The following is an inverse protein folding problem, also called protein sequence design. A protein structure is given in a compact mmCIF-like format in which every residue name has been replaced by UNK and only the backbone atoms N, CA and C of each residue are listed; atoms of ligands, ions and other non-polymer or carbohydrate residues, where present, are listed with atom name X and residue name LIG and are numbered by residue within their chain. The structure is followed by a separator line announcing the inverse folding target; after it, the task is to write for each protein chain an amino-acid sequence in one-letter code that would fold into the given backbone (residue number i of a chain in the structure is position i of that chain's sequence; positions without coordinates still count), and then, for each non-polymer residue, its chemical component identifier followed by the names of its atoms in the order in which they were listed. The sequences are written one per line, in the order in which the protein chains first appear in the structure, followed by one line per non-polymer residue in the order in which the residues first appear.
data_IF_396968167251
#
_entry.id   IF_396968167251
#
_cell.length_a   1.000
_cell.length_b   1.000
_cell.length_c   1.000
_cell.angle_alpha   90.00
_cell.angle_beta   90.00
_cell.angle_gamma   90.00
#
_symmetry.space_group_name_H-M   'P 1'
#
loop_
_entity.id
_entity.type
_entity.pdbx_description
1 polymer ?
#
# COMPACT_ATOMS: atom_id res chain seq x y z
N UNK A 1 -9.28 8.62 -24.33
CA UNK A 1 -8.61 7.57 -24.46
C UNK A 1 -8.97 5.98 -23.50
N UNK A 2 -9.86 5.90 -22.91
CA UNK A 2 -10.33 4.74 -22.66
C UNK A 2 -11.49 4.21 -23.52
N UNK A 3 -12.52 5.00 -23.51
CA UNK A 3 -13.50 4.78 -24.58
C UNK A 3 -13.71 4.53 -25.98
N UNK A 4 -12.41 5.13 -26.32
CA UNK A 4 -11.45 5.46 -27.93
C UNK A 4 -11.19 4.11 -28.09
N UNK A 5 -10.89 2.88 -26.76
CA UNK A 5 -10.13 2.21 -26.93
C UNK A 5 -11.30 0.93 -27.26
N UNK A 6 -12.82 1.25 -26.79
CA UNK A 6 -13.47 0.52 -27.03
C UNK A 6 -13.74 -0.45 -25.68
N UNK A 7 -13.42 -0.23 -24.64
CA UNK A 7 -13.39 -0.66 -23.05
C UNK A 7 -14.51 -0.34 -22.59
N UNK A 8 -15.24 -1.36 -22.40
CA UNK A 8 -16.90 -1.11 -22.04
C UNK A 8 -16.68 -1.27 -20.09
N UNK A 9 -16.26 0.20 -19.72
CA UNK A 9 -16.23 0.02 -17.71
C UNK A 9 -17.79 0.40 -17.64
N UNK A 10 -18.65 0.10 -16.58
CA UNK A 10 -19.40 0.68 -15.53
C UNK A 10 -19.01 1.91 -15.18
N UNK A 11 -19.56 3.09 -15.80
CA UNK A 11 -19.12 4.37 -15.16
C UNK A 11 -19.94 4.86 -14.06
N UNK A 12 -21.16 4.32 -13.86
CA UNK A 12 -22.14 4.52 -12.80
C UNK A 12 -21.15 3.94 -11.25
N UNK A 13 -20.05 3.00 -11.63
CA UNK A 13 -19.43 2.96 -10.35
C UNK A 13 -18.14 3.54 -10.15
N UNK A 14 -17.60 4.26 -11.03
CA UNK A 14 -16.68 5.29 -11.03
C UNK A 14 -16.33 5.93 -9.64
N UNK A 15 -15.19 5.73 -8.94
CA UNK A 15 -14.89 6.30 -7.80
C UNK A 15 -13.55 7.03 -8.06
N UNK A 16 -13.73 8.52 -7.40
CA UNK A 16 -12.30 9.48 -7.32
C UNK A 16 -11.79 9.41 -5.76
N UNK A 17 -10.63 9.11 -5.96
CA UNK A 17 -9.91 9.10 -4.44
C UNK A 17 -9.32 10.54 -3.53
N UNK A 18 -9.70 11.22 -4.67
CA UNK A 18 -9.37 12.60 -4.07
C UNK A 18 -10.55 13.42 -3.62
N UNK A 19 -11.80 13.09 -3.99
CA UNK A 19 -13.10 13.76 -3.99
C UNK A 19 -13.64 13.36 -2.42
N UNK A 20 -14.35 14.55 -1.07
CA UNK A 20 -14.38 14.22 -0.38
C UNK A 20 -15.80 12.92 -0.04
N UNK A 21 -16.25 12.96 -0.78
CA UNK A 21 -17.20 11.81 -0.97
C UNK A 21 -16.33 10.38 -0.49
N UNK A 22 -14.96 10.12 -1.31
CA UNK A 22 -14.74 9.13 -0.64
C UNK A 22 -13.46 9.30 0.40
N UNK A 23 -13.08 10.34 0.23
CA UNK A 23 -11.58 10.36 1.06
C UNK A 23 -12.24 10.23 2.83
N UNK A 24 -12.96 10.79 2.75
CA UNK A 24 -13.95 10.63 4.12
C UNK A 24 -14.01 9.34 4.79
N UNK A 25 -13.93 7.91 4.06
CA UNK A 25 -14.29 6.71 4.52
C UNK A 25 -12.41 6.12 5.09
N UNK A 26 -11.48 6.85 4.18
CA UNK A 26 -10.17 6.62 4.49
C UNK A 26 -9.91 7.65 5.89
N UNK A 27 -11.01 8.69 5.92
CA UNK A 27 -10.28 9.14 7.65
C UNK A 27 -11.14 8.14 8.31
N UNK A 28 -12.43 8.13 8.31
CA UNK A 28 -13.27 6.94 9.25
C UNK A 28 -12.09 5.71 9.30
N UNK A 29 -11.88 4.87 8.43
CA UNK A 29 -10.87 4.08 8.74
C UNK A 29 -10.04 3.84 9.32
N UNK A 30 -8.97 5.43 9.68
CA UNK A 30 -8.01 5.52 10.19
C UNK A 30 -8.27 6.25 11.62
N UNK A 31 -9.46 6.70 12.04
CA UNK A 31 -10.14 6.75 13.36
C UNK A 31 -10.14 5.81 13.99
N UNK A 32 -10.40 4.39 13.01
CA UNK A 32 -10.61 3.08 13.48
C UNK A 32 -9.46 2.38 14.04
N UNK A 33 -8.80 2.44 13.00
CA UNK A 33 -7.43 1.37 13.36
C UNK A 33 -6.59 2.59 14.25
N UNK A 34 -6.59 3.69 14.61
CA UNK A 34 -6.00 4.29 16.01
C UNK A 34 -6.87 3.97 17.02
N UNK A 35 -8.05 3.64 17.54
CA UNK A 35 -8.52 3.51 18.58
C UNK A 35 -8.60 1.95 18.64
N UNK A 36 -8.00 1.33 17.50
CA UNK A 36 -7.79 -0.32 17.80
C UNK A 36 -6.24 -0.63 18.08
N UNK A 37 -5.62 0.80 18.28
CA UNK A 37 -3.64 0.70 18.41
C UNK A 37 -3.16 -0.11 17.37
N UNK A 38 -3.70 0.27 16.01
CA UNK A 38 -3.06 -0.45 15.11
C UNK A 38 -2.50 1.09 14.24
N UNK A 39 -3.07 1.97 14.12
CA UNK A 39 -2.15 3.26 13.72
C UNK A 39 -1.77 4.27 15.23
N UNK A 40 -0.72 4.50 15.11
CA UNK A 40 0.00 5.14 15.96
C UNK A 40 1.41 6.59 15.51
N UNK A 41 1.45 7.09 16.23
CA UNK A 41 2.30 8.27 16.15
C UNK A 41 3.62 7.69 17.26
N UNK A 42 5.56 7.55 16.20
CA UNK A 42 6.21 7.26 17.02
C UNK A 42 7.70 8.57 15.94
N UNK A 43 8.33 8.40 17.31
CA UNK A 43 9.50 9.31 16.79
C UNK A 43 10.38 7.96 16.18
N UNK A 44 10.84 8.20 15.04
CA UNK A 44 11.88 7.10 14.58
C UNK A 44 12.65 7.57 13.31
N UNK A 45 13.74 6.85 12.70
CA UNK A 45 14.05 6.95 11.55
C UNK A 45 13.64 6.72 10.15
N UNK A 46 13.42 7.74 9.63
CA UNK A 46 12.31 7.50 8.35
C UNK A 46 13.30 7.94 7.17
N UNK A 47 12.95 6.87 5.87
CA UNK A 47 13.59 7.33 4.76
C UNK A 47 13.11 8.58 4.62
N UNK A 48 14.14 9.48 3.61
CA UNK A 48 13.40 11.42 3.04
C UNK A 48 13.67 11.11 1.75
N UNK A 49 12.94 11.70 1.25
CA UNK A 49 13.41 12.29 0.00
C UNK A 49 13.01 14.04 -0.02
N UNK A 50 14.98 14.46 -0.79
CA UNK A 50 15.08 15.69 -0.78
C UNK A 50 14.69 16.35 -1.64
N UNK A 51 14.16 15.64 -2.47
CA UNK A 51 13.15 16.75 -4.23
C UNK A 51 11.49 16.75 -3.48
N UNK A 52 11.36 15.64 -3.75
CA UNK A 52 9.70 15.46 -2.77
C UNK A 52 9.62 16.22 -2.16
N UNK A 53 10.88 16.36 -0.63
CA UNK A 53 10.46 16.83 0.64
C UNK A 53 9.27 16.21 1.21
N UNK A 54 9.12 15.08 1.38
CA UNK A 54 8.04 14.34 2.19
C UNK A 54 9.09 12.85 2.32
N UNK A 55 8.47 12.19 3.75
CA UNK A 55 8.83 10.87 4.42
C UNK A 55 8.51 9.73 3.12
N UNK A 56 8.74 8.49 3.57
CA UNK A 56 8.82 7.45 2.30
C UNK A 56 8.82 6.37 3.04
N UNK A 57 7.93 5.46 2.57
CA UNK A 57 7.86 4.59 3.38
C UNK A 57 8.91 3.50 2.65
N UNK A 58 9.58 2.33 3.16
CA UNK A 58 10.31 1.50 3.07
C UNK A 58 9.42 0.80 1.05
N UNK A 59 8.36 0.61 1.01
CA UNK A 59 8.29 -0.44 -0.20
C UNK A 59 8.90 1.07 -1.73
N UNK A 60 8.73 2.35 -1.44
CA UNK A 60 9.08 3.87 -2.05
C UNK A 60 10.31 3.38 -2.69
N UNK A 61 11.42 2.87 -1.98
CA UNK A 61 12.55 2.70 -1.96
C UNK A 61 13.31 1.80 -3.01
N UNK A 62 13.54 1.56 -4.43
CA UNK A 62 14.25 0.96 -4.99
C UNK A 62 15.28 0.48 -4.41
N UNK A 63 15.87 -1.20 -5.22
CA UNK A 63 16.75 -1.93 -4.76
C UNK A 63 18.51 -0.70 -4.58
N UNK A 64 18.55 0.27 -5.67
CA UNK A 64 19.90 1.55 -5.30
C UNK A 64 19.81 2.17 -4.73
N UNK A 65 18.54 2.55 -3.14
CA UNK A 65 18.16 3.13 -2.62
C UNK A 65 17.80 4.52 -3.01
N UNK A 66 17.10 4.76 -3.95
CA UNK A 66 16.70 5.88 -4.56
C UNK A 66 14.99 6.09 -4.54
N UNK A 67 14.50 7.24 -4.10
CA UNK A 67 12.90 7.03 -4.48
C UNK A 67 12.81 6.82 -5.64
N UNK A 68 11.60 6.08 -5.32
CA UNK A 68 10.71 5.52 -7.03
C UNK A 68 10.23 6.21 -7.92
N UNK A 69 9.76 7.86 -7.43
CA UNK A 69 9.31 8.55 -8.18
C UNK A 69 10.25 9.38 -8.68
N UNK A 70 10.94 10.26 -7.65
CA UNK A 70 12.24 11.25 -7.81
C UNK A 70 13.44 11.05 -8.68
N UNK A 71 13.37 9.75 -8.15
CA UNK A 71 15.02 9.54 -8.87
C UNK A 71 16.44 9.62 -7.49
N UNK A 72 15.82 10.39 -6.52
CA UNK A 72 16.57 11.16 -5.37
C UNK A 72 17.48 9.89 -5.02
N UNK A 73 18.31 10.36 -4.08
CA UNK A 73 19.19 9.55 -3.20
C UNK A 73 18.42 9.26 -2.20
N UNK A 74 17.91 8.63 -1.51
CA UNK A 74 17.06 8.78 -0.06
C UNK A 74 17.88 8.64 1.33
N UNK A 75 17.51 9.75 1.63
CA UNK A 75 18.16 10.38 3.32
C UNK A 75 17.85 9.76 4.49
N UNK A 76 18.37 9.24 5.67
CA UNK A 76 17.44 8.86 6.80
C UNK A 76 17.61 10.47 7.83
N UNK A 77 16.28 10.12 8.27
CA UNK A 77 16.19 11.39 9.15
C UNK A 77 14.94 11.10 10.52
N UNK A 78 15.51 11.89 11.52
CA UNK A 78 15.13 11.24 12.53
C UNK A 78 13.42 12.29 13.19
N UNK A 79 12.35 11.74 12.74
CA UNK A 79 11.02 12.63 12.64
C UNK A 79 10.11 11.65 13.30
N UNK A 80 9.13 12.37 14.03
CA UNK A 80 8.04 11.79 14.04
C UNK A 80 6.77 11.45 13.62
N UNK A 81 6.55 10.59 13.06
CA UNK A 81 5.45 10.27 12.00
C UNK A 81 4.85 8.98 11.97
N UNK A 82 3.14 9.32 12.00
CA UNK A 82 2.46 8.10 11.49
C UNK A 82 3.00 6.51 11.06
N UNK A 83 2.45 6.04 12.03
CA UNK A 83 3.03 4.24 11.24
C UNK A 83 1.22 3.33 11.52
N UNK A 84 1.51 2.38 10.78
CA UNK A 84 0.58 1.43 10.76
C UNK A 84 0.91 -0.19 10.82
N UNK A 85 0.42 -0.67 12.37
CA UNK A 85 0.79 -1.73 12.55
C UNK A 85 0.27 -2.91 11.72
N UNK A 86 0.92 -2.93 10.45
CA UNK A 86 1.14 -4.44 9.56
C UNK A 86 1.73 -5.36 10.21
N UNK A 87 2.43 -5.18 10.52
CA UNK A 87 3.30 -6.28 11.16
C UNK A 87 2.06 -7.21 12.24
N UNK A 88 1.36 -6.95 12.69
CA UNK A 88 0.35 -7.29 13.15
C UNK A 88 -0.22 -8.52 12.97
N UNK A 89 -0.34 -8.68 11.09
CA UNK A 89 -1.42 -9.12 10.06
C UNK A 89 0.10 -9.96 9.54
N UNK A 90 0.89 -9.85 9.53
CA UNK A 90 2.21 -10.38 8.63
C UNK A 90 1.86 -11.80 8.23
N UNK A 91 1.93 -12.75 9.65
CA UNK A 91 2.01 -13.80 9.26
C UNK A 91 0.65 -14.61 8.96
N UNK A 92 -0.69 -13.82 9.12
CA UNK A 92 -2.08 -13.79 8.91
C UNK A 92 -1.77 -13.98 6.90
N UNK A 93 -0.95 -13.22 6.29
CA UNK A 93 -0.67 -12.83 5.00
C UNK A 93 0.19 -14.37 4.85
N UNK A 94 1.07 -14.19 5.08
CA UNK A 94 2.15 -15.44 4.81
C UNK A 94 1.35 -16.38 4.76
N UNK A 95 0.54 -17.10 5.63
CA UNK A 95 -0.37 -18.29 5.58
C UNK A 95 -1.47 -18.23 4.78
N UNK A 96 -2.45 -17.22 4.68
CA UNK A 96 -3.17 -16.84 3.42
C UNK A 96 -2.50 -17.29 1.84
N UNK A 97 -1.08 -16.56 1.61
CA UNK A 97 -0.22 -16.67 0.14
C UNK A 97 0.24 -18.13 0.44
N UNK A 98 0.21 -18.50 1.40
CA UNK A 98 0.82 -20.27 1.25
C UNK A 98 -0.68 -21.42 0.53
N UNK A 99 -1.64 -20.75 1.41
CA UNK A 99 -3.16 -21.70 1.04
C UNK A 99 -3.38 -21.12 -0.50
N UNK A 100 -3.66 -20.06 -1.10
CA UNK A 100 -3.41 -19.55 -2.63
C UNK A 100 -2.63 -20.40 -3.51
N UNK A 101 -1.44 -20.46 -3.02
CA UNK A 101 -0.24 -21.08 -4.01
C UNK A 101 -0.25 -22.58 -3.68
N UNK A 102 -0.86 -23.06 -2.80
CA UNK A 102 -1.15 -25.00 -2.87
C UNK A 102 -2.35 -24.93 -3.39
N UNK A 103 -3.77 -24.19 -3.32
CA UNK A 103 -4.40 -24.17 -4.13
C UNK A 103 -4.58 -24.00 -5.79
N UNK A 104 -3.58 -23.28 -6.29
CA UNK A 104 -3.47 -23.47 -7.77
C UNK A 104 -2.45 -24.49 -8.40
N UNK A 105 -1.94 -25.23 -7.70
CA UNK A 105 -0.85 -26.26 -7.75
C UNK A 105 -1.88 -27.53 -7.82
N UNK A 106 -2.84 -27.31 -6.86
CA UNK A 106 -3.65 -28.72 -6.86
C UNK A 106 -4.95 -28.29 -8.09
N UNK A 107 -5.09 -27.19 -8.52
CA UNK A 107 -5.89 -26.85 -9.91
C UNK A 107 -5.05 -27.30 -11.15
N UNK A 108 -3.73 -26.80 -11.43
CA UNK A 108 -2.76 -27.24 -12.33
C UNK A 108 -2.08 -28.54 -13.09
N UNK A 109 -2.36 -29.51 -11.62
CA UNK A 109 -2.39 -30.84 -11.72
C UNK A 109 -3.39 -31.76 -12.06
N UNK A 110 -4.82 -31.03 -12.02
CA UNK A 110 -5.95 -31.29 -12.39
C UNK A 110 -6.30 -31.19 -13.73
N UNK A 111 -5.56 -30.13 -14.37
CA UNK A 111 -5.73 -29.73 -15.63
C UNK A 111 -4.92 -30.37 -16.40
N UNK A 112 -3.80 -31.20 -15.80
CA UNK A 112 -2.98 -32.26 -16.77
C UNK A 112 -3.43 -33.54 -16.76
N UNK A 113 -4.59 -34.12 -16.25
CA UNK A 113 -5.12 -34.85 -16.58
C UNK A 113 -6.50 -35.07 -17.51
#
# INVERSE_FOLDING_TARGET
QLDSLGLCFNWDKEVTTCLPDYYRWTQWLFVKLFKAGLAYQKEAVVNWDAVDQTVLADEQVDDNGCSWRSGALVEQKLLRQWFIKTTNYAKLYLLLVMKLLSHERLLCEKTQK
#
